data_IF_802547922999
#
_entry.id   IF_802547922999
#
_cell.length_a   1.000
_cell.length_b   1.000
_cell.length_c   1.000
_cell.angle_alpha   90.00
_cell.angle_beta   90.00
_cell.angle_gamma   90.00
#
_symmetry.space_group_name_H-M   'P 1'
#
loop_
_entity.id
_entity.type
_entity.pdbx_description
1 polymer ?
#
# COMPACT_ATOMS: atom_id res chain seq x y z
N UNK A 1 14.76 4.89 16.73
CA UNK A 1 15.32 5.24 15.88
C UNK A 1 16.23 3.81 14.95
N UNK A 2 15.93 4.34 13.58
CA UNK A 2 16.69 3.59 12.64
C UNK A 2 18.00 4.17 12.56
N UNK A 3 19.18 3.37 11.55
CA UNK A 3 20.70 3.47 11.03
C UNK A 3 20.19 4.29 9.70
N UNK A 4 20.85 5.22 9.47
CA UNK A 4 21.01 5.59 7.53
C UNK A 4 20.83 4.86 6.96
N UNK A 5 21.48 3.43 6.88
CA UNK A 5 21.60 2.43 6.33
C UNK A 5 20.10 1.66 5.92
N UNK A 6 19.56 1.35 7.53
CA UNK A 6 18.23 0.56 7.65
C UNK A 6 17.22 1.33 6.54
N UNK A 7 17.20 3.05 6.71
CA UNK A 7 16.25 3.40 6.26
C UNK A 7 16.46 3.34 4.50
N UNK A 8 17.99 3.44 4.55
CA UNK A 8 17.84 3.75 2.81
C UNK A 8 17.60 2.17 1.96
N UNK A 9 17.61 1.14 2.92
CA UNK A 9 16.99 -0.21 2.20
C UNK A 9 15.57 -0.28 2.42
N UNK A 10 15.08 0.50 3.33
CA UNK A 10 13.71 0.38 3.33
C UNK A 10 13.16 1.06 2.14
N UNK A 11 13.80 2.31 1.83
CA UNK A 11 12.99 2.65 0.98
C UNK A 11 13.69 2.73 -0.56
N UNK A 12 14.41 1.77 -0.73
CA UNK A 12 15.04 1.13 -2.03
C UNK A 12 13.63 0.24 -2.10
N UNK A 13 13.47 -0.48 -0.91
CA UNK A 13 12.47 -1.69 -0.84
C UNK A 13 10.77 -1.21 -1.31
N UNK A 14 11.11 -0.05 -0.34
CA UNK A 14 9.66 0.73 -0.77
C UNK A 14 9.32 1.31 -2.38
N UNK A 15 10.81 1.81 -3.07
CA UNK A 15 10.58 2.20 -4.28
C UNK A 15 10.30 1.31 -5.35
N UNK A 16 10.67 -0.03 -5.09
CA UNK A 16 10.54 -1.37 -5.57
C UNK A 16 9.12 -1.77 -5.88
N UNK A 17 8.45 -1.94 -4.66
CA UNK A 17 7.22 -2.17 -4.32
C UNK A 17 6.30 -1.05 -5.22
N UNK A 18 6.43 -0.07 -5.12
CA UNK A 18 5.72 1.15 -5.77
C UNK A 18 5.53 0.95 -7.84
N UNK A 19 6.84 1.00 -7.25
CA UNK A 19 7.64 0.44 -9.49
C UNK A 19 6.61 -0.89 -9.85
N UNK A 20 6.52 -1.94 -8.93
CA UNK A 20 6.20 -2.98 -9.38
C UNK A 20 4.27 -2.76 -9.56
N UNK A 21 3.68 -2.56 -8.53
CA UNK A 21 2.75 -1.93 -8.61
C UNK A 21 2.15 -1.25 -9.34
N UNK A 22 2.53 -0.18 -9.87
CA UNK A 22 2.29 0.94 -10.88
C UNK A 22 2.28 -0.42 -12.46
N UNK A 23 3.18 -0.85 -12.38
CA UNK A 23 3.58 -1.61 -13.70
C UNK A 23 2.48 -2.62 -13.81
N UNK A 24 1.47 -3.14 -12.77
CA UNK A 24 0.04 -3.41 -12.93
C UNK A 24 -0.80 -2.75 -13.39
N UNK A 25 -0.64 -1.57 -13.34
CA UNK A 25 -2.19 -0.45 -13.73
C UNK A 25 -2.06 -0.83 -15.67
N UNK A 26 -3.35 0.04 -15.64
CA UNK A 26 -3.57 -0.11 -17.00
C UNK A 26 -3.18 0.91 -17.46
N UNK A 27 -2.66 1.82 -17.14
CA UNK A 27 -2.38 3.19 -16.92
C UNK A 27 -0.88 3.31 -17.13
N UNK A 28 -0.18 2.26 -17.06
CA UNK A 28 1.53 2.25 -16.56
C UNK A 28 1.68 3.23 -18.07
N UNK A 29 2.77 3.48 -17.41
CA UNK A 29 3.68 4.63 -18.45
C UNK A 29 2.94 6.33 -17.81
N UNK A 30 1.92 6.64 -17.03
CA UNK A 30 1.18 7.68 -17.02
C UNK A 30 1.74 7.97 -15.73
N UNK A 31 1.84 9.56 -15.40
CA UNK A 31 1.79 9.76 -13.96
C UNK A 31 0.58 9.59 -13.30
N UNK A 32 -0.45 9.05 -13.55
CA UNK A 32 -1.14 8.46 -12.58
C UNK A 32 -1.25 7.43 -12.46
N UNK A 33 -0.85 6.26 -13.11
CA UNK A 33 -0.23 5.27 -12.61
C UNK A 33 0.68 5.09 -11.46
N UNK A 34 1.36 6.03 -11.36
CA UNK A 34 2.53 6.32 -10.66
C UNK A 34 1.60 6.59 -8.86
N UNK A 35 1.05 7.64 -9.08
CA UNK A 35 0.11 8.08 -7.79
C UNK A 35 -0.94 7.04 -6.97
N UNK A 36 -1.49 5.92 -8.67
CA UNK A 36 -2.11 4.88 -7.95
C UNK A 36 -1.31 4.34 -6.81
N UNK A 37 -0.52 3.61 -7.52
CA UNK A 37 0.66 3.26 -6.91
C UNK A 37 0.96 3.14 -5.49
N UNK A 38 1.25 4.68 -5.38
CA UNK A 38 1.51 5.41 -4.19
C UNK A 38 0.32 5.50 -3.06
N UNK A 39 -0.47 5.57 -3.10
CA UNK A 39 -1.81 5.46 -2.72
C UNK A 39 -1.69 3.57 -2.27
N UNK A 40 -1.82 2.87 -3.19
CA UNK A 40 -1.79 1.64 -3.01
C UNK A 40 -0.82 1.07 -1.94
N UNK A 41 0.01 1.44 -2.15
CA UNK A 41 1.38 0.35 -1.27
C UNK A 41 0.72 1.32 0.18
N UNK A 42 0.54 2.46 0.10
CA UNK A 42 0.41 3.32 1.41
C UNK A 42 -0.53 2.45 2.25
N UNK A 43 -2.00 2.72 1.55
CA UNK A 43 -3.28 1.84 2.01
C UNK A 43 -2.99 0.36 2.61
N UNK A 44 -2.21 -0.22 1.67
CA UNK A 44 -1.61 -1.60 2.28
C UNK A 44 -0.97 -1.57 3.36
N UNK A 45 0.30 -1.06 3.89
CA UNK A 45 1.04 -0.78 4.88
C UNK A 45 0.43 -0.33 5.97
N UNK A 46 -0.38 0.86 5.84
CA UNK A 46 -1.06 1.33 6.77
C UNK A 46 -2.44 0.74 7.33
N UNK A 47 -2.88 0.07 6.56
CA UNK A 47 -3.75 -1.13 7.16
C UNK A 47 -3.52 -2.21 8.21
N UNK A 48 -2.24 -2.76 7.89
CA UNK A 48 -1.68 -3.96 8.11
C UNK A 48 -1.15 -3.17 9.50
N UNK A 49 -0.56 -1.92 9.39
CA UNK A 49 0.02 -1.27 10.50
C UNK A 49 -1.17 -1.25 11.64
N UNK A 50 -2.28 -0.92 11.36
CA UNK A 50 -3.90 -0.71 12.20
C UNK A 50 -4.34 -1.84 12.68
N UNK A 51 -3.92 -2.69 11.73
CA UNK A 51 -4.66 -4.00 12.06
C UNK A 51 -4.08 -4.71 13.16
N UNK A 52 -2.66 -4.14 12.88
CA UNK A 52 -1.46 -5.42 14.31
C UNK A 52 -1.67 -4.50 15.87
N UNK A 53 -1.88 -3.09 15.50
CA UNK A 53 -2.01 -2.02 16.62
C UNK A 53 -3.02 -2.29 17.38
N UNK A 54 -4.46 -2.57 17.17
CA UNK A 54 -5.65 -2.38 17.80
C UNK A 54 -5.95 -3.69 18.62
N UNK A 55 -6.51 -3.48 19.75
CA UNK A 55 -6.83 -4.50 20.78
C UNK A 55 -8.77 -5.07 20.01
N UNK A 56 -8.83 -5.16 18.99
CA UNK A 56 -10.23 -5.02 18.66
C UNK A 56 -10.82 -5.86 17.50
N UNK A 57 -10.56 -7.39 17.41
CA UNK A 57 -10.68 -8.05 16.02
C UNK A 57 -11.83 -7.50 14.77
N UNK A 58 -12.84 -7.21 15.45
CA UNK A 58 -13.86 -6.59 14.37
C UNK A 58 -13.14 -5.52 14.31
N UNK A 59 -12.61 -4.63 14.54
CA UNK A 59 -12.04 -3.45 13.74
C UNK A 59 -10.83 -3.54 12.75
N UNK A 60 -9.81 -4.61 13.50
CA UNK A 60 -8.95 -5.12 12.57
C UNK A 60 -9.69 -5.65 11.17
N UNK A 61 -10.09 -6.58 11.17
CA UNK A 61 -11.58 -7.17 9.95
C UNK A 61 -11.75 -6.04 9.19
N UNK A 62 -12.56 -4.99 9.88
CA UNK A 62 -13.24 -3.79 8.93
C UNK A 62 -12.47 -2.84 8.56
N UNK A 63 -10.98 -2.19 8.64
CA UNK A 63 -9.72 -2.45 7.98
C UNK A 63 -9.30 -3.03 6.91
N UNK A 64 -9.26 -4.30 7.02
CA UNK A 64 -9.22 -4.74 5.80
C UNK A 64 -9.95 -5.06 4.68
N UNK A 65 -11.02 -5.09 5.18
CA UNK A 65 -12.26 -5.35 4.37
C UNK A 65 -12.30 -4.20 3.84
N UNK A 66 -12.42 -2.70 4.52
CA UNK A 66 -12.35 -1.43 3.63
C UNK A 66 -11.26 -1.52 2.56
N UNK A 67 -9.50 -1.89 3.04
CA UNK A 67 -8.91 -1.72 2.29
C UNK A 67 -9.04 -2.56 0.99
N UNK A 68 -9.60 -3.60 0.99
CA UNK A 68 -9.79 -4.45 0.06
C UNK A 68 -10.80 -4.36 -0.93
N UNK A 69 -12.12 -3.75 -0.17
CA UNK A 69 -12.97 -2.88 -1.57
C UNK A 69 -12.48 -1.50 -2.08
N UNK A 70 -11.37 -0.76 -1.16
CA UNK A 70 -10.80 0.16 -1.89
C UNK A 70 -10.10 0.00 -3.20
N UNK A 71 -9.28 -0.94 -3.06
CA UNK A 71 -8.23 -1.69 -4.25
C UNK A 71 -9.02 -2.41 -5.25
N UNK A 72 -10.24 -2.85 -4.88
CA UNK A 72 -10.74 -3.83 -6.00
C UNK A 72 -11.17 -2.97 -7.09
N UNK A 73 -10.89 -3.57 -8.40
CA UNK A 73 -11.14 -3.20 -9.57
C UNK A 73 -12.78 -2.41 -9.85
N UNK A 74 -13.04 -1.36 -10.78
CA UNK A 74 -14.64 -0.93 -10.72
C UNK A 74 -14.94 -1.95 -11.46
N UNK A 75 -16.09 -2.27 -11.24
CA UNK A 75 -16.86 -3.35 -11.86
C UNK A 75 -18.17 -2.45 -12.60
N UNK A 76 -17.83 -2.78 -14.16
CA UNK A 76 -18.90 -2.08 -14.88
C UNK A 76 -19.86 -3.01 -15.18
#
# INVERSE_FOLDING_TARGET
RQSPEVRRAATRRIKEMIDLVARQSPDWGQPSAHERALVTVATLVGTLMLARAVDDPALSDSLCSAALKSMAPAET
#
